data_IF_555675738601
#
_entry.id   IF_555675738601
#
_cell.length_a   1.000
_cell.length_b   1.000
_cell.length_c   1.000
_cell.angle_alpha   90.00
_cell.angle_beta   90.00
_cell.angle_gamma   90.00
#
_symmetry.space_group_name_H-M   'P 1'
#
loop_
_entity.id
_entity.type
_entity.pdbx_description
1 polymer ?
#
# COMPACT_ATOMS: atom_id res chain seq x y z
N UNK A 1 -9.35 6.02 -17.27
CA UNK A 1 -8.03 4.93 -16.96
C UNK A 1 -8.41 3.62 -16.61
N UNK A 2 -7.70 2.65 -16.79
CA UNK A 2 -8.57 1.13 -16.03
C UNK A 2 -7.67 0.78 -14.95
N UNK A 3 -8.35 0.36 -14.07
CA UNK A 3 -7.87 0.03 -12.81
C UNK A 3 -7.74 -1.55 -13.16
N UNK A 4 -8.13 -2.53 -14.29
CA UNK A 4 -7.90 -3.42 -14.11
C UNK A 4 -7.21 -4.73 -14.07
N UNK A 5 -7.25 -5.67 -13.77
CA UNK A 5 -6.41 -6.84 -13.82
C UNK A 5 -5.72 -6.90 -15.19
N UNK A 6 -4.94 -7.25 -15.66
CA UNK A 6 -5.02 -7.72 -17.39
C UNK A 6 -3.90 -8.58 -17.56
N UNK A 7 -3.73 -8.93 -18.53
CA UNK A 7 -3.04 -10.72 -19.39
C UNK A 7 -2.57 -9.95 -19.79
N UNK A 8 -1.24 -9.66 -19.70
CA UNK A 8 -0.01 -9.34 -20.84
C UNK A 8 0.51 -10.90 -21.41
N UNK A 9 -0.19 -11.37 -22.75
CA UNK A 9 0.46 -12.14 -23.53
C UNK A 9 2.39 -12.28 -24.07
N UNK A 10 3.01 -13.31 -23.89
CA UNK A 10 4.42 -12.99 -24.90
C UNK A 10 4.29 -12.71 -26.32
N UNK A 11 4.42 -11.51 -26.77
CA UNK A 11 4.52 -11.47 -28.09
C UNK A 11 3.28 -9.59 -28.45
N UNK A 12 2.74 -9.40 -27.25
CA UNK A 12 1.31 -8.42 -27.52
C UNK A 12 2.60 -7.33 -26.97
N UNK A 13 3.06 -6.08 -28.01
CA UNK A 13 3.80 -4.80 -27.42
C UNK A 13 5.22 -5.46 -27.22
N UNK A 14 6.34 -4.73 -27.54
CA UNK A 14 7.07 -4.97 -27.35
C UNK A 14 7.56 -3.93 -25.63
N UNK A 15 6.51 -3.88 -25.21
CA UNK A 15 6.53 -3.31 -23.88
C UNK A 15 6.72 -3.40 -22.40
N UNK A 16 5.80 -4.46 -22.12
CA UNK A 16 5.56 -4.85 -20.96
C UNK A 16 6.73 -6.21 -20.06
N UNK A 17 7.96 -6.53 -21.07
CA UNK A 17 8.51 -7.59 -20.37
C UNK A 17 9.39 -6.86 -18.59
N UNK A 18 9.65 -7.43 -17.94
CA UNK A 18 10.14 -6.81 -16.66
C UNK A 18 11.63 -6.59 -16.99
N UNK A 19 12.55 -7.52 -17.84
CA UNK A 19 13.87 -7.06 -18.32
C UNK A 19 14.14 -6.19 -18.73
N UNK A 20 13.03 -5.11 -19.16
CA UNK A 20 13.50 -3.85 -19.33
C UNK A 20 13.31 -2.39 -18.95
N UNK A 21 13.21 -2.97 -17.36
CA UNK A 21 13.63 -2.26 -16.15
C UNK A 21 14.46 -2.22 -15.30
N UNK A 22 15.09 -1.10 -15.02
CA UNK A 22 16.29 -1.23 -14.28
C UNK A 22 15.28 -1.89 -12.80
N UNK A 23 15.54 -2.63 -12.49
CA UNK A 23 15.52 -3.50 -10.59
C UNK A 23 16.12 -1.93 -9.67
N UNK A 24 15.26 -1.34 -8.97
CA UNK A 24 16.02 -0.38 -7.83
C UNK A 24 16.57 -1.10 -6.66
N UNK A 25 15.71 -2.32 -6.42
CA UNK A 25 15.80 -3.24 -5.10
C UNK A 25 15.74 -4.61 -5.68
N UNK A 26 16.27 -5.28 -5.02
CA UNK A 26 15.39 -6.88 -5.12
C UNK A 26 15.26 -7.75 -3.75
N UNK A 27 13.95 -7.50 -3.07
CA UNK A 27 13.89 -8.28 -1.45
C UNK A 27 13.68 -10.08 -2.39
N UNK A 28 14.63 -10.44 -1.57
CA UNK A 28 14.98 -12.36 -1.49
C UNK A 28 14.79 -12.24 0.15
N UNK A 29 13.57 -13.07 -0.01
CA UNK A 29 13.71 -14.43 1.34
C UNK A 29 14.46 -15.61 0.91
N UNK A 30 15.65 -15.79 1.71
CA UNK A 30 16.30 -17.07 1.66
C UNK A 30 15.61 -18.25 2.22
N UNK A 31 14.91 -19.34 1.33
CA UNK A 31 14.08 -20.33 1.66
C UNK A 31 12.62 -20.28 1.29
N UNK A 32 12.69 -19.33 0.38
CA UNK A 32 10.90 -19.33 -0.43
C UNK A 32 10.91 -20.51 -1.10
N UNK A 33 9.87 -21.64 -0.77
CA UNK A 33 9.33 -22.71 -1.18
C UNK A 33 8.03 -21.97 -2.34
N UNK A 34 8.32 -20.78 -2.78
CA UNK A 34 6.35 -19.92 -3.19
C UNK A 34 7.45 -19.25 -4.12
N UNK A 35 8.16 -19.56 -5.30
CA UNK A 35 8.87 -18.60 -6.55
C UNK A 35 7.40 -18.19 -7.09
N UNK A 36 6.67 -17.21 -6.37
CA UNK A 36 6.03 -15.80 -7.32
C UNK A 36 6.75 -15.28 -7.68
N UNK A 37 7.21 -14.83 -9.20
CA UNK A 37 8.04 -13.68 -10.09
C UNK A 37 7.44 -13.12 -9.92
N UNK A 38 7.69 -11.54 -8.93
CA UNK A 38 6.67 -10.70 -8.58
C UNK A 38 7.82 -9.28 -9.19
N UNK A 39 6.80 -8.38 -9.76
CA UNK A 39 7.46 -7.03 -9.63
C UNK A 39 6.99 -5.93 -9.60
N UNK A 40 7.24 -4.66 -8.74
CA UNK A 40 6.23 -4.07 -8.10
C UNK A 40 6.41 -2.70 -8.55
N UNK A 41 5.77 -2.06 -9.37
CA UNK A 41 6.21 -0.40 -9.57
C UNK A 41 5.94 0.35 -8.28
N UNK A 42 6.94 1.25 -7.57
CA UNK A 42 5.92 2.01 -6.96
C UNK A 42 6.29 3.31 -6.59
N UNK A 43 6.03 3.88 -5.52
CA UNK A 43 6.93 5.41 -5.10
C UNK A 43 6.64 4.40 -3.77
N UNK A 44 8.49 4.84 -3.05
CA UNK A 44 9.07 4.26 -1.85
C UNK A 44 8.20 4.37 -0.82
N UNK A 45 7.94 6.14 -0.34
CA UNK A 45 7.07 6.91 0.55
C UNK A 45 5.42 6.73 0.35
N UNK A 46 5.00 6.27 -0.55
CA UNK A 46 3.91 5.93 -0.57
C UNK A 46 2.92 5.02 0.26
N UNK A 47 1.70 6.05 0.90
CA UNK A 47 0.88 5.37 1.66
C UNK A 47 0.49 3.72 1.12
N UNK A 48 -0.15 3.92 -0.30
CA UNK A 48 -0.77 1.95 -1.34
C UNK A 48 0.80 1.35 -1.33
N UNK A 49 1.81 1.97 -1.88
CA UNK A 49 3.16 1.13 -2.24
C UNK A 49 3.43 0.66 -0.82
N UNK A 50 3.69 1.52 0.03
CA UNK A 50 3.90 0.62 1.64
C UNK A 50 2.73 -0.42 2.14
N UNK A 51 1.37 -0.30 1.79
CA UNK A 51 1.20 -1.19 2.50
C UNK A 51 1.35 -2.75 1.33
N UNK A 52 1.40 -2.48 0.61
CA UNK A 52 1.92 -3.70 -0.98
C UNK A 52 3.47 -4.47 0.07
N UNK A 53 4.58 -3.55 0.03
CA UNK A 53 5.46 -3.77 0.55
C UNK A 53 5.11 -4.72 1.99
N UNK A 54 4.73 -3.62 3.35
CA UNK A 54 3.99 -4.85 4.34
C UNK A 54 3.47 -6.25 4.08
N UNK A 55 2.60 -6.09 3.42
CA UNK A 55 1.74 -7.61 3.26
C UNK A 55 3.37 -8.92 2.31
N UNK A 56 3.79 -8.00 1.61
CA UNK A 56 4.80 -8.83 0.57
C UNK A 56 5.95 -9.35 1.90
N UNK A 57 6.21 -8.87 2.34
CA UNK A 57 7.21 -8.51 3.41
C UNK A 57 7.03 -9.61 5.02
N UNK A 58 5.76 -9.38 5.27
CA UNK A 58 4.86 -10.06 6.26
C UNK A 58 4.66 -11.65 5.87
N UNK A 59 4.53 -11.89 4.90
CA UNK A 59 4.02 -13.10 3.71
C UNK A 59 5.42 -13.64 3.61
N UNK A 60 7.06 -13.19 3.60
CA UNK A 60 8.24 -12.95 3.08
C UNK A 60 7.87 -13.92 1.61
N UNK A 61 7.13 -12.88 0.78
CA UNK A 61 7.25 -13.01 -0.97
C UNK A 61 8.31 -12.46 -1.87
N UNK A 62 9.25 -12.84 -2.22
CA UNK A 62 10.62 -11.98 -3.09
C UNK A 62 9.62 -11.36 -4.02
N UNK A 63 10.11 -10.09 -4.25
CA UNK A 63 9.33 -9.52 -4.94
C UNK A 63 11.08 -8.50 -5.71
N UNK A 64 10.81 -7.67 -6.94
CA UNK A 64 11.82 -6.95 -7.42
C UNK A 64 11.04 -5.28 -7.52
N UNK A 65 11.76 -4.37 -7.09
CA UNK A 65 11.05 -3.17 -7.34
C UNK A 65 11.29 -2.49 -8.14
N UNK A 66 10.58 -1.69 -8.83
CA UNK A 66 10.75 -0.73 -9.55
C UNK A 66 10.50 0.76 -9.25
N UNK A 67 11.25 1.76 -8.85
CA UNK A 67 11.00 2.58 -8.73
C UNK A 67 10.58 3.60 -9.92
N UNK A 68 9.67 4.42 -9.60
CA UNK A 68 8.33 5.03 -10.90
C UNK A 68 9.61 6.34 -10.97
N UNK A 69 9.93 7.25 -12.11
CA UNK A 69 9.56 8.43 -11.50
C UNK A 69 8.60 9.23 -11.73
N UNK A 70 8.10 10.18 -10.51
CA UNK A 70 7.06 10.81 -9.80
C UNK A 70 7.02 12.05 -10.88
N UNK A 71 7.94 12.57 -11.68
CA UNK A 71 7.27 13.68 -12.86
C UNK A 71 7.14 13.03 -14.19
N UNK A 72 8.04 12.25 -14.84
CA UNK A 72 7.67 11.53 -15.98
C UNK A 72 7.03 9.99 -16.75
N UNK A 73 7.20 9.77 -15.04
CA UNK A 73 6.53 8.08 -15.11
C UNK A 73 6.39 7.26 -16.39
N UNK A 74 7.72 7.25 -16.79
CA UNK A 74 8.44 6.71 -17.85
C UNK A 74 8.01 5.37 -17.83
N UNK A 75 8.71 4.63 -16.49
CA UNK A 75 7.96 3.21 -16.03
C UNK A 75 6.77 2.88 -15.89
N UNK A 76 5.82 3.61 -16.39
CA UNK A 76 4.07 3.31 -16.22
C UNK A 76 3.90 3.12 -17.58
N UNK A 77 4.52 4.11 -18.65
CA UNK A 77 4.46 4.18 -20.05
C UNK A 77 3.31 2.99 -21.01
N UNK A 78 3.78 1.62 -20.50
CA UNK A 78 3.63 0.23 -20.95
C UNK A 78 1.48 0.33 -20.36
N UNK A 79 1.14 0.65 -19.61
CA UNK A 79 0.30 0.22 -18.73
C UNK A 79 -1.34 0.15 -18.80
N UNK A 80 -1.65 1.76 -19.79
CA UNK A 80 -2.67 2.28 -19.51
C UNK A 80 -3.43 2.66 -18.00
N UNK A 81 -3.05 1.83 -16.83
CA UNK A 81 -2.87 2.32 -15.32
C UNK A 81 -1.56 3.35 -14.86
N UNK A 82 -2.16 4.49 -14.95
CA UNK A 82 -0.96 5.84 -14.68
C UNK A 82 -0.75 5.91 -13.03
N UNK A 83 -0.88 5.07 -12.15
CA UNK A 83 -0.71 5.00 -10.87
C UNK A 83 -0.24 4.06 -10.33
N UNK A 84 0.60 4.50 -9.10
CA UNK A 84 1.48 3.08 -8.15
C UNK A 84 0.25 2.89 -7.06
N UNK A 85 0.38 1.54 -6.51
CA UNK A 85 1.29 -0.14 -6.72
C UNK A 85 1.01 -0.26 -7.84
N UNK A 86 1.68 -0.78 -8.81
CA UNK A 86 1.20 -2.07 -9.60
C UNK A 86 2.26 -3.31 -9.78
N UNK A 87 1.57 -3.92 -9.63
CA UNK A 87 2.21 -5.76 -9.21
C UNK A 87 2.26 -6.30 -10.66
N UNK A 88 3.39 -6.42 -11.17
CA UNK A 88 3.14 -7.75 -12.28
C UNK A 88 3.96 -9.24 -11.46
N UNK A 89 2.93 -9.80 -11.98
CA UNK A 89 3.06 -11.33 -10.91
C UNK A 89 3.46 -11.95 -12.58
N UNK A 90 3.95 -13.07 -12.98
CA UNK A 90 4.40 -13.90 -13.80
C UNK A 90 3.01 -15.54 -13.59
N UNK A 91 3.44 -15.61 -14.90
CA UNK A 91 1.78 -16.60 -15.14
C UNK A 91 2.14 -17.53 -15.77
N UNK A 92 1.74 -18.54 -16.35
CA UNK A 92 1.93 -19.66 -17.60
C UNK A 92 2.05 -19.15 -19.05
N UNK A 93 0.87 -18.28 -19.14
CA UNK A 93 0.93 -16.85 -20.51
C UNK A 93 1.75 -15.90 -20.46
N UNK A 94 2.60 -15.72 -19.67
CA UNK A 94 3.23 -14.04 -19.47
C UNK A 94 3.23 -13.67 -18.14
N UNK A 95 2.86 -12.15 -18.11
CA UNK A 95 2.52 -11.51 -16.71
C UNK A 95 0.83 -10.97 -16.76
N UNK A 96 0.81 -10.89 -15.32
CA UNK A 96 -0.84 -10.52 -14.42
C UNK A 96 -0.39 -9.24 -14.08
N UNK A 97 -1.40 -8.19 -14.41
CA UNK A 97 -1.36 -7.15 -13.43
C UNK A 97 -2.10 -7.10 -12.80
N UNK A 98 -1.46 -6.56 -11.51
CA UNK A 98 -2.85 -6.19 -10.65
C UNK A 98 -2.46 -4.80 -10.38
N UNK A 99 -3.58 -3.98 -9.80
CA UNK A 99 -3.46 -2.72 -9.83
C UNK A 99 -4.28 -2.39 -8.23
N UNK A 100 -4.64 -1.31 -8.03
CA UNK A 100 -4.82 -0.97 -6.48
C UNK A 100 -4.10 -1.81 -5.72
N UNK A 101 -3.95 -1.06 -4.27
CA UNK A 101 -3.09 -1.99 -3.27
C UNK A 101 -4.08 -2.81 -2.59
N UNK A 102 -5.38 -2.64 -2.48
CA UNK A 102 -6.34 -3.40 -1.37
C UNK A 102 -6.78 -4.48 -2.45
N UNK A 103 -6.46 -4.20 -3.58
CA UNK A 103 -7.12 -5.62 -4.46
C UNK A 103 -5.47 -6.20 -4.42
N UNK A 104 -4.58 -5.79 -4.64
CA UNK A 104 -3.22 -6.68 -4.73
C UNK A 104 -3.21 -7.50 -3.51
N UNK A 105 -4.01 -6.98 -2.13
CA UNK A 105 -3.43 -7.50 -1.17
C UNK A 105 -4.79 -8.81 -0.90
N UNK A 106 -5.97 -8.29 -1.06
CA UNK A 106 -6.44 -9.58 -1.69
C UNK A 106 -6.35 -10.37 -2.01
N UNK A 107 -6.08 -10.34 -3.51
CA UNK A 107 -5.80 -11.24 -4.31
C UNK A 107 -4.63 -12.36 -4.01
N UNK A 108 -3.48 -11.49 -3.90
CA UNK A 108 -2.41 -12.47 -3.45
C UNK A 108 -2.83 -13.27 -1.95
N UNK A 109 -3.76 -12.54 -0.86
CA UNK A 109 -3.97 -13.73 -0.23
C UNK A 109 -5.20 -14.84 -0.08
N UNK A 110 -5.86 -14.30 -1.18
CA UNK A 110 -6.86 -15.12 -1.65
C UNK A 110 -5.65 -16.94 -2.06
N UNK A 111 -5.13 -16.42 -3.02
CA UNK A 111 -3.90 -17.17 -3.73
C UNK A 111 -3.43 -17.77 -2.54
N UNK A 112 -2.58 -17.14 -1.56
CA UNK A 112 -1.81 -17.77 -0.72
C UNK A 112 -2.99 -18.31 0.86
N UNK A 113 -4.21 -18.38 0.26
CA UNK A 113 -4.60 -19.39 1.16
C UNK A 113 -4.99 -20.67 0.57
N UNK A 114 -5.50 -20.52 -0.82
CA UNK A 114 -5.43 -21.62 -1.43
C UNK A 114 -4.71 -21.69 -3.12
N UNK A 115 -3.05 -22.10 -2.58
CA UNK A 115 -2.29 -22.11 -3.85
C UNK A 115 -2.74 -23.38 -4.88
N UNK A 116 -3.44 -24.36 -4.60
CA UNK A 116 -4.15 -24.98 -5.41
C UNK A 116 -4.80 -24.41 -6.69
N UNK A 117 -5.62 -23.28 -6.46
CA UNK A 117 -6.29 -22.22 -7.41
C UNK A 117 -5.39 -21.51 -8.30
N UNK A 118 -5.26 -21.34 -10.11
CA UNK A 118 -4.28 -20.91 -10.36
C UNK A 118 -4.79 -19.02 -9.81
N UNK A 119 -3.58 -18.63 -9.89
CA UNK A 119 -3.85 -16.84 -10.10
C UNK A 119 -4.68 -15.99 -11.13
N UNK A 120 -4.48 -16.59 -11.67
CA UNK A 120 -5.57 -16.29 -12.88
C UNK A 120 -6.46 -16.41 -13.05
N UNK A 121 -7.04 -17.44 -12.31
CA UNK A 121 -8.25 -17.59 -11.70
C UNK A 121 -8.72 -16.92 -10.44
N UNK A 122 -8.28 -16.90 -9.43
CA UNK A 122 -8.36 -15.62 -8.49
C UNK A 122 -8.88 -14.50 -8.61
N UNK A 123 -8.48 -13.83 -9.79
CA UNK A 123 -8.29 -12.57 -9.92
C UNK A 123 -9.93 -12.15 -10.87
N UNK A 124 -10.17 -13.51 -10.84
CA UNK A 124 -11.93 -13.62 -11.67
C UNK A 124 -12.93 -13.44 -10.74
N UNK A 125 -12.43 -13.41 -9.54
CA UNK A 125 -13.54 -13.15 -8.01
C UNK A 125 -13.48 -11.29 -7.79
N UNK A 126 -12.38 -10.45 -8.32
CA UNK A 126 -12.30 -9.28 -8.50
C UNK A 126 -12.97 -8.51 -9.60
N UNK A 127 -14.00 -9.11 -10.07
CA UNK A 127 -14.78 -8.61 -11.27
C UNK A 127 -14.66 -6.85 -10.86
N UNK A 128 -14.63 -6.17 -12.41
CA UNK A 128 -14.55 -4.52 -12.45
C UNK A 128 -16.03 -4.39 -12.56
N UNK A 129 -16.55 -3.15 -11.97
CA UNK A 129 -17.54 -2.34 -12.33
C UNK A 129 -17.55 -1.18 -12.46
N UNK A 130 -18.72 -0.54 -13.34
CA UNK A 130 -18.90 0.30 -14.11
C UNK A 130 -20.26 0.95 -13.30
N UNK A 131 -20.30 1.96 -12.91
CA UNK A 131 -21.65 2.18 -12.69
C UNK A 131 -21.86 3.94 -12.98
N UNK A 132 -22.74 4.50 -12.64
CA UNK A 132 -23.10 6.43 -13.00
C UNK A 132 -23.30 6.11 -11.71
N UNK A 133 -22.68 7.28 -10.92
CA UNK A 133 -23.26 7.99 -9.99
C UNK A 133 -24.09 8.82 -9.97
N UNK A 134 -25.02 9.33 -8.98
CA UNK A 134 -25.76 10.44 -8.82
C UNK A 134 -25.60 11.64 -9.50
N UNK A 135 -24.21 12.05 -9.67
CA UNK A 135 -23.65 13.00 -10.79
C UNK A 135 -23.79 13.14 -12.02
N UNK A 136 -24.04 12.13 -12.11
CA UNK A 136 -23.80 11.69 -13.65
C UNK A 136 -22.33 11.53 -14.37
N UNK A 137 -21.21 11.01 -13.09
CA UNK A 137 -19.94 10.59 -13.19
C UNK A 137 -19.65 8.91 -13.36
N UNK A 138 -19.44 8.35 -14.72
CA UNK A 138 -18.86 6.98 -14.55
C UNK A 138 -17.91 6.41 -13.64
N UNK A 139 -18.38 5.94 -12.46
CA UNK A 139 -17.50 5.24 -11.19
C UNK A 139 -17.05 3.82 -11.50
N UNK A 140 -15.93 3.65 -11.86
CA UNK A 140 -15.10 2.11 -12.01
C UNK A 140 -14.61 1.83 -10.88
N UNK A 141 -15.04 0.72 -9.92
CA UNK A 141 -14.39 -0.08 -9.07
C UNK A 141 -14.38 -1.25 -9.28
N UNK A 142 -13.63 -2.16 -8.02
CA UNK A 142 -13.42 -3.53 -8.21
C UNK A 142 -14.08 -4.03 -6.84
N UNK A 143 -14.91 -4.67 -7.76
CA UNK A 143 -16.23 -5.36 -6.69
C UNK A 143 -15.18 -6.50 -5.80
N UNK A 144 -15.41 -6.74 -4.83
CA UNK A 144 -14.83 -7.43 -3.54
C UNK A 144 -13.17 -7.03 -3.29
N UNK A 145 -12.98 -5.56 -3.41
CA UNK A 145 -11.27 -5.13 -3.26
C UNK A 145 -11.20 -5.28 -2.04
N UNK A 146 -11.69 -5.28 -0.74
CA UNK A 146 -11.08 -5.73 0.30
C UNK A 146 -12.01 -7.56 1.06
N UNK A 147 -12.16 -8.18 0.26
CA UNK A 147 -12.76 -9.68 0.44
C UNK A 147 -11.91 -10.54 0.16
N UNK A 148 -11.57 -11.30 0.72
CA UNK A 148 -10.12 -12.34 0.98
C UNK A 148 -11.44 -13.57 0.23
N UNK A 149 -11.63 -14.39 -0.57
CA UNK A 149 -12.07 -15.65 -0.79
C UNK A 149 -11.44 -16.61 -0.60
N UNK A 150 -12.28 -17.65 0.67
CA UNK A 150 -12.28 -18.83 1.85
C UNK A 150 -13.01 -19.90 0.69
N UNK A 151 -12.30 -21.21 0.91
CA UNK A 151 -13.21 -22.22 0.51
C UNK A 151 -13.68 -23.04 2.00
N UNK A 152 -14.87 -22.97 1.76
CA UNK A 152 -15.47 -23.75 2.46
C UNK A 152 -16.91 -22.63 3.41
N UNK A 153 -17.31 -23.11 4.58
CA UNK A 153 -18.32 -22.48 5.03
C UNK A 153 -17.26 -22.02 6.39
N UNK A 154 -17.93 -20.79 6.79
CA UNK A 154 -17.02 -19.99 7.79
C UNK A 154 -17.43 -20.30 9.19
N UNK A 155 -17.10 -20.33 9.82
CA UNK A 155 -17.59 -20.16 11.65
C UNK A 155 -18.50 -19.17 11.71
N UNK A 156 -19.29 -18.96 12.71
CA UNK A 156 -19.54 -17.23 13.13
C UNK A 156 -18.82 -16.16 13.36
N UNK A 157 -17.57 -17.19 14.41
CA UNK A 157 -16.15 -16.66 14.80
C UNK A 157 -15.69 -16.29 13.47
N UNK A 158 -15.55 -16.32 12.57
CA UNK A 158 -14.47 -16.34 11.47
C UNK A 158 -15.32 -14.54 11.01
N UNK A 159 -16.04 -15.10 10.84
CA UNK A 159 -16.86 -14.41 9.74
C UNK A 159 -16.99 -13.14 10.45
N UNK A 160 -17.21 -13.12 11.77
CA UNK A 160 -17.20 -12.03 12.85
C UNK A 160 -15.72 -10.87 12.41
N UNK A 161 -14.83 -12.10 12.51
CA UNK A 161 -13.38 -11.66 12.62
C UNK A 161 -13.12 -10.51 10.77
N UNK A 162 -12.99 -11.36 10.00
CA UNK A 162 -13.14 -11.44 8.36
C UNK A 162 -14.08 -10.02 8.23
N UNK A 163 -15.59 -9.94 8.99
CA UNK A 163 -16.15 -8.38 8.59
C UNK A 163 -15.35 -7.40 9.33
N UNK A 164 -14.99 -7.73 10.32
CA UNK A 164 -13.69 -6.51 11.24
C UNK A 164 -12.65 -6.30 11.04
N UNK A 165 -11.84 -7.20 10.26
CA UNK A 165 -10.43 -6.97 9.22
C UNK A 165 -11.23 -5.88 8.12
N UNK A 166 -12.41 -6.26 7.32
CA UNK A 166 -12.95 -5.10 6.21
C UNK A 166 -12.83 -4.00 6.86
N UNK A 167 -13.46 -4.00 7.42
CA UNK A 167 -13.80 -2.48 8.03
C UNK A 167 -13.07 -1.90 8.81
N UNK A 168 -12.22 -2.35 9.20
CA UNK A 168 -10.60 -1.76 9.39
C UNK A 168 -10.01 -1.64 8.34
N UNK A 169 -9.64 -1.96 7.02
CA UNK A 169 -8.93 -1.95 5.77
C UNK A 169 -9.73 -0.93 5.00
N UNK A 170 -11.09 -0.84 5.13
CA UNK A 170 -11.38 0.23 4.64
C UNK A 170 -11.66 1.30 5.23
N UNK A 171 -11.31 1.50 6.59
CA UNK A 171 -10.97 2.32 7.47
C UNK A 171 -9.86 3.37 6.72
N UNK A 172 -8.63 2.57 7.05
CA UNK A 172 -7.26 2.74 6.91
C UNK A 172 -6.96 3.64 5.18
N UNK A 173 -7.99 3.30 3.85
CA UNK A 173 -7.62 3.80 2.79
C UNK A 173 -8.86 4.88 2.26
N UNK A 174 -10.11 4.67 3.88
CA UNK A 174 -10.92 6.12 3.14
C UNK A 174 -10.50 7.16 4.69
N UNK A 175 -9.95 6.74 5.77
CA UNK A 175 -10.04 7.68 6.68
C UNK A 175 -8.11 8.24 6.93
N UNK A 176 -7.52 6.97 7.34
CA UNK A 176 -6.20 7.07 8.05
C UNK A 176 -5.42 7.77 6.93
N UNK A 177 -5.46 7.11 5.65
CA UNK A 177 -4.78 8.10 4.79
C UNK A 177 -4.71 9.16 4.72
N UNK A 178 -6.14 10.06 4.47
CA UNK A 178 -6.47 11.14 4.19
C UNK A 178 -5.83 12.60 5.73
N UNK A 179 -5.36 11.90 6.46
CA UNK A 179 -4.31 12.17 7.62
C UNK A 179 -3.08 13.00 7.24
N UNK A 180 -2.37 11.91 6.47
CA UNK A 180 -0.73 12.13 6.12
C UNK A 180 -0.27 13.50 5.60
N UNK A 181 -0.98 13.45 4.56
CA UNK A 181 -0.42 14.43 3.61
C UNK A 181 -0.70 15.85 4.20
N UNK A 182 -1.69 16.22 4.70
CA UNK A 182 -2.25 17.48 5.52
C UNK A 182 -1.15 17.88 6.24
N UNK A 183 -0.29 16.54 7.46
CA UNK A 183 0.28 16.89 8.30
C UNK A 183 1.70 16.68 7.83
N UNK A 184 2.19 15.72 6.74
CA UNK A 184 3.69 15.48 6.57
C UNK A 184 4.15 17.35 5.77
N UNK A 185 3.01 18.20 5.29
CA UNK A 185 3.09 19.05 4.37
C UNK A 185 2.37 20.44 5.15
N UNK A 186 2.58 20.20 6.68
CA UNK A 186 1.42 21.24 7.59
C UNK A 186 2.10 22.47 6.67
N UNK A 187 3.25 22.41 7.45
CA UNK A 187 4.17 23.87 7.15
C UNK A 187 4.97 24.01 6.08
N UNK A 188 6.09 24.90 5.47
CA UNK A 188 6.70 25.12 4.30
C UNK A 188 8.18 24.63 4.59
N UNK A 189 8.77 24.43 6.13
CA UNK A 189 9.92 23.61 6.42
C UNK A 189 9.29 22.33 6.28
N UNK A 190 8.54 21.49 7.44
CA UNK A 190 7.64 20.25 7.40
C UNK A 190 7.95 19.36 5.94
N UNK A 191 7.28 20.21 5.05
CA UNK A 191 7.41 19.83 3.38
C UNK A 191 8.47 19.85 3.18
N UNK A 192 9.35 20.68 3.12
CA UNK A 192 10.87 20.57 2.47
C UNK A 192 11.41 19.41 3.04
N UNK A 193 11.55 19.15 4.76
CA UNK A 193 11.90 18.19 5.14
C UNK A 193 11.51 16.64 5.10
N UNK A 194 10.39 16.63 4.60
CA UNK A 194 9.21 15.34 4.62
C UNK A 194 10.13 15.22 2.68
N UNK A 195 10.03 15.78 1.74
CA UNK A 195 10.39 15.43 0.54
C UNK A 195 12.19 15.26 1.05
N UNK A 196 12.83 15.82 1.46
CA UNK A 196 14.23 15.19 1.77
C UNK A 196 14.27 14.01 2.27
N UNK A 197 13.80 13.90 3.59
CA UNK A 197 13.23 12.33 3.57
C UNK A 197 12.95 11.82 2.28
N UNK A 198 12.33 12.00 1.76
CA UNK A 198 11.62 10.99 0.70
C UNK A 198 12.59 10.31 -0.32
N UNK A 199 13.56 11.47 -0.58
CA UNK A 199 14.43 10.99 -1.30
C UNK A 199 15.56 10.57 -0.85
N UNK A 200 15.54 10.63 0.34
CA UNK A 200 17.30 9.56 1.11
C UNK A 200 16.49 8.20 0.95
N UNK A 201 15.29 8.02 1.67
CA UNK A 201 15.11 6.73 2.02
C UNK A 201 14.66 6.07 0.26
N UNK A 202 13.86 6.83 -0.52
CA UNK A 202 13.83 6.28 -2.15
C UNK A 202 15.13 6.52 -2.92
N UNK A 203 16.15 6.62 -2.27
CA UNK A 203 17.67 6.31 -2.45
C UNK A 203 17.22 6.78 -4.07
N UNK A 204 16.69 8.30 -4.70
CA UNK A 204 16.42 8.87 -5.72
C UNK A 204 18.03 9.47 -5.84
N UNK A 205 18.90 10.12 -5.59
CA UNK A 205 20.24 9.74 -5.82
C UNK A 205 21.12 8.74 -6.93
N UNK A 206 20.26 7.59 -6.83
CA UNK A 206 20.93 6.20 -7.93
C UNK A 206 19.92 5.91 -8.81
N UNK A 207 18.53 6.50 -8.27
CA UNK A 207 17.48 6.55 -9.82
C UNK A 207 17.07 7.22 -11.03
N UNK A 208 17.68 8.41 -10.33
CA UNK A 208 17.30 9.84 -10.71
C UNK A 208 18.65 10.53 -10.90
N UNK A 209 19.07 12.02 -11.79
CA UNK A 209 19.50 12.44 -11.71
C UNK A 209 19.82 14.25 -10.84
N UNK A 210 20.92 14.44 -10.37
CA UNK A 210 20.74 15.70 -9.10
C UNK A 210 19.92 16.54 -9.65
N UNK A 211 19.90 17.13 -10.49
CA UNK A 211 19.08 18.31 -11.11
C UNK A 211 17.72 17.51 -11.16
N UNK A 212 17.02 16.51 -11.55
CA UNK A 212 15.86 16.09 -11.19
C UNK A 212 15.28 15.61 -9.64
N UNK A 213 16.40 15.16 -9.21
CA UNK A 213 16.05 14.91 -7.56
C UNK A 213 15.93 16.28 -6.72
N UNK A 214 16.82 17.53 -7.46
CA UNK A 214 16.49 18.93 -6.59
C UNK A 214 15.15 19.56 -6.84
N UNK A 215 14.70 19.55 -8.33
CA UNK A 215 13.46 19.50 -8.39
C UNK A 215 12.24 19.14 -8.01
N UNK A 216 12.23 17.81 -8.15
CA UNK A 216 11.58 17.05 -7.35
C UNK A 216 11.32 17.03 -5.71
N UNK A 217 12.32 17.79 -4.79
CA UNK A 217 12.66 17.69 -3.90
C UNK A 217 11.71 19.30 -3.15
N UNK A 218 12.56 20.66 -3.97
CA UNK A 218 12.14 22.02 -3.92
C UNK A 218 10.33 22.32 -4.59
N UNK A 219 10.54 22.02 -6.27
CA UNK A 219 9.16 22.23 -7.18
C UNK A 219 7.94 21.52 -6.55
N UNK A 220 8.14 19.70 -5.41
CA UNK A 220 7.09 18.67 -5.08
C UNK A 220 6.75 19.48 -3.89
N UNK A 221 7.60 19.91 -2.87
CA UNK A 221 7.44 20.47 -1.39
C UNK A 221 6.31 21.25 -1.75
N UNK A 222 6.80 22.42 -2.07
CA UNK A 222 5.84 23.49 -2.60
C UNK A 222 4.19 22.85 -3.65
N UNK A 223 4.24 22.47 -4.13
CA UNK A 223 2.80 22.30 -4.42
C UNK A 223 2.43 21.26 -3.89
N UNK A 224 2.65 20.53 -2.68
CA UNK A 224 2.64 19.66 -1.44
C UNK A 224 1.81 20.16 -0.56
N UNK A 225 2.55 21.56 -0.08
CA UNK A 225 2.03 22.41 0.71
C UNK A 225 0.96 22.87 0.75
N UNK A 226 0.67 23.57 -0.95
CA UNK A 226 -0.84 23.91 -0.74
C UNK A 226 -1.54 22.75 -0.74
N UNK A 227 -1.35 21.74 -1.80
CA UNK A 227 -2.33 20.52 -2.14
C UNK A 227 -2.80 20.17 -0.17
N UNK A 228 -1.75 19.97 0.76
CA UNK A 228 -1.71 19.76 1.81
C UNK A 228 -3.00 20.78 2.65
N UNK A 229 -3.11 21.77 2.57
CA UNK A 229 -3.88 23.05 2.88
C UNK A 229 -5.16 22.61 2.09
N UNK A 230 -5.15 22.25 1.14
CA UNK A 230 -6.62 21.86 0.20
C UNK A 230 -7.50 20.89 1.08
N UNK A 231 -6.04 19.76 1.33
CA UNK A 231 -6.97 18.52 1.44
C UNK A 231 -7.27 18.55 3.05
N UNK A 232 -6.48 19.25 3.61
CA UNK A 232 -7.49 19.76 5.29
C UNK A 232 -8.12 20.55 4.95
N UNK A 233 -8.86 21.06 4.12
CA UNK A 233 -9.87 21.51 4.29
C UNK A 233 -10.69 20.53 3.38
N UNK A 234 -10.59 20.01 2.65
CA UNK A 234 -11.46 19.09 1.86
C UNK A 234 -12.15 17.69 3.02
N UNK A 235 -11.03 17.66 3.75
CA UNK A 235 -11.44 16.23 4.58
C UNK A 235 -11.62 16.69 5.97
N UNK A 236 -12.38 17.99 5.94
CA UNK A 236 -12.71 18.68 7.22
C UNK A 236 -11.80 18.68 8.53
N UNK A 237 -10.07 18.60 8.10
CA UNK A 237 -9.38 18.10 9.22
C UNK A 237 -9.37 19.55 10.29
N UNK A 238 -9.28 19.31 11.55
CA UNK A 238 -9.04 20.00 12.56
C UNK A 238 -8.12 21.45 12.32
N UNK A 239 -8.32 22.64 13.25
CA UNK A 239 -7.39 23.96 12.98
C UNK A 239 -5.34 23.04 12.72
N UNK A 240 -5.76 22.27 14.26
CA UNK A 240 -4.37 21.85 14.24
C UNK A 240 -4.26 20.15 13.69
N UNK A 241 -3.63 20.14 12.29
CA UNK A 241 -3.77 18.99 11.91
C UNK A 241 -3.29 17.75 12.43
N UNK A 242 -2.75 17.99 13.40
CA UNK A 242 -1.76 16.95 13.93
C UNK A 242 -2.59 16.22 14.85
N UNK A 243 -3.59 16.69 16.12
CA UNK A 243 -4.78 16.15 16.80
C UNK A 243 -5.57 15.82 15.40
N UNK A 244 -5.72 15.76 14.54
CA UNK A 244 -6.58 15.00 13.32
C UNK A 244 -5.78 13.68 13.03
N UNK A 245 -4.42 13.43 13.51
CA UNK A 245 -3.84 12.02 12.99
C UNK A 245 -3.46 11.67 14.62
N UNK A 246 -3.54 12.02 15.99
CA UNK A 246 -3.84 11.43 17.27
C UNK A 246 -4.78 10.72 17.33
N UNK A 247 -5.82 11.86 17.30
CA UNK A 247 -7.70 11.05 16.82
C UNK A 247 -7.83 9.76 16.25
N UNK A 248 -7.57 9.89 14.97
CA UNK A 248 -7.49 8.83 13.94
C UNK A 248 -6.48 7.30 14.73
N UNK A 249 -5.44 7.65 15.21
CA UNK A 249 -4.13 6.57 15.75
C UNK A 249 -4.82 6.09 16.62
N UNK A 250 -5.53 6.96 18.08
CA UNK A 250 -6.42 6.91 19.34
C UNK A 250 -7.42 5.83 18.90
N UNK A 251 -8.13 6.06 17.54
CA UNK A 251 -9.29 5.26 17.48
C UNK A 251 -8.77 3.96 17.17
N UNK A 252 -7.56 3.80 16.95
CA UNK A 252 -7.18 2.29 15.92
C UNK A 252 -6.58 1.52 17.23
N UNK A 253 -6.00 2.84 18.31
CA UNK A 253 -5.57 1.72 19.65
C UNK A 253 -6.76 1.38 20.40
N UNK A 254 -7.44 2.62 20.57
CA UNK A 254 -8.66 2.17 21.23
C UNK A 254 -8.92 0.21 20.66
N UNK A 255 -9.83 0.40 19.28
CA UNK A 255 -9.90 -0.79 19.09
C UNK A 255 -8.86 -2.18 19.63
N UNK A 256 -7.49 -1.99 19.34
CA UNK A 256 -6.37 -3.02 19.85
C UNK A 256 -7.08 -3.20 21.42
N UNK A 257 -7.24 -2.02 21.99
CA UNK A 257 -7.46 -1.84 23.56
C UNK A 257 -8.64 -3.33 24.29
N UNK A 258 -9.87 -2.73 23.31
CA UNK A 258 -10.90 -2.87 23.54
C UNK A 258 -11.11 -4.45 22.83
N UNK A 259 -9.86 -5.19 22.19
CA UNK A 259 -9.84 -6.74 21.78
C UNK A 259 -8.86 -7.37 22.73
N UNK A 260 -8.21 -6.69 23.23
CA UNK A 260 -7.30 -6.82 24.35
C UNK A 260 -6.18 -7.54 23.99
N UNK A 261 -5.67 -7.48 22.79
CA UNK A 261 -4.82 -8.20 22.30
C UNK A 261 -3.61 -7.65 21.69
N UNK A 262 -2.78 -8.16 21.14
CA UNK A 262 -1.00 -6.87 20.61
C UNK A 262 -1.81 -6.49 19.16
N UNK A 263 -1.91 -7.45 18.40
CA UNK A 263 -2.52 -6.93 16.97
C UNK A 263 -3.89 -7.39 16.68
N UNK A 264 -4.40 -6.43 15.68
CA UNK A 264 -6.03 -6.57 15.15
C UNK A 264 -6.23 -8.07 15.66
N UNK A 265 -5.43 -8.97 14.24
CA UNK A 265 -5.35 -10.14 14.19
C UNK A 265 -5.38 -11.23 14.98
N UNK A 266 -5.27 -10.43 16.53
CA UNK A 266 -5.33 -11.29 17.80
C UNK A 266 -3.15 -11.26 17.86
N UNK A 267 -2.69 -12.94 18.43
CA UNK A 267 -1.63 -13.13 18.67
C UNK A 267 -0.48 -12.85 17.24
N UNK A 268 -0.96 -12.50 15.61
CA UNK A 268 -0.47 -12.50 15.00
C UNK A 268 -0.92 -11.15 14.25
N UNK A 269 -0.54 -10.34 13.43
CA UNK A 269 -0.93 -9.58 12.12
C UNK A 269 -2.07 -9.77 11.35
N UNK A 270 -3.15 -9.53 11.44
CA UNK A 270 -3.97 -9.50 10.13
C UNK A 270 -3.22 -8.29 8.89
N UNK A 271 -5.03 -8.75 8.15
CA UNK A 271 -4.65 -7.37 6.75
C UNK A 271 -5.15 -6.47 7.07
N UNK A 272 -5.72 -6.60 8.32
CA UNK A 272 -5.97 -4.73 9.09
C UNK A 272 -4.79 -4.45 9.73
N UNK A 273 -4.17 -5.02 9.99
CA UNK A 273 -2.63 -4.60 10.82
C UNK A 273 -2.01 -3.98 9.32
N UNK A 274 -1.36 -4.74 8.81
CA UNK A 274 -0.82 -4.91 7.13
C UNK A 274 -1.04 -3.48 6.79
N UNK A 275 -2.70 -3.08 6.63
CA UNK A 275 -3.08 -1.92 6.21
C UNK A 275 -2.80 -0.51 6.67
N UNK A 276 -3.54 -1.01 8.22
CA UNK A 276 -2.77 0.58 8.89
C UNK A 276 -1.33 0.90 8.96
N UNK A 277 -0.16 -0.52 9.57
CA UNK A 277 1.08 -0.03 9.38
C UNK A 277 1.93 0.26 8.11
N UNK A 278 0.85 -0.28 7.31
CA UNK A 278 1.45 0.26 5.49
C UNK A 278 1.50 1.76 5.67
N UNK A 279 -0.03 2.07 5.73
CA UNK A 279 -0.11 3.59 5.50
C UNK A 279 0.67 4.19 6.75
N UNK A 280 1.28 4.27 8.06
CA UNK A 280 1.68 4.33 9.07
C UNK A 280 3.17 4.46 8.38
N UNK A 281 3.73 4.00 8.01
CA UNK A 281 5.07 3.51 7.90
C UNK A 281 5.67 4.48 6.83
N UNK A 282 4.60 5.18 5.63
CA UNK A 282 4.78 5.86 4.94
C UNK A 282 5.37 7.38 5.03
N UNK A 283 4.79 7.40 6.40
CA UNK A 283 5.78 8.93 7.01
C UNK A 283 6.81 8.31 8.11
N UNK A 284 6.92 7.35 8.26
CA UNK A 284 8.11 7.01 9.10
C UNK A 284 9.47 7.88 8.79
N UNK A 285 9.95 8.87 9.53
CA UNK A 285 10.94 9.21 10.09
C UNK A 285 10.87 10.85 9.63
N UNK A 286 9.73 11.54 9.44
CA UNK A 286 8.93 12.29 8.86
C UNK A 286 8.56 13.55 10.65
N UNK A 287 8.94 14.42 10.40
CA UNK A 287 8.12 15.36 12.02
C UNK A 287 7.51 15.17 12.45
N UNK A 288 6.07 14.48 11.57
CA UNK A 288 4.76 14.15 11.96
C UNK A 288 4.61 12.62 12.58
N UNK A 289 5.39 11.70 12.20
CA UNK A 289 5.43 10.29 12.79
C UNK A 289 6.75 10.41 14.32
N UNK A 290 7.30 11.48 14.24
CA UNK A 290 8.19 11.61 15.72
C UNK A 290 6.99 12.11 16.82
N UNK A 291 6.04 13.35 16.48
CA UNK A 291 5.27 13.83 17.38
C UNK A 291 4.13 12.77 17.19
N UNK A 292 3.13 11.81 16.83
CA UNK A 292 2.53 10.84 17.02
C UNK A 292 3.16 10.11 17.83
N UNK A 293 4.50 9.55 17.95
CA UNK A 293 4.61 8.52 18.80
C UNK A 293 5.21 9.62 20.19
N UNK A 294 5.17 10.09 20.07
CA UNK A 294 5.56 10.92 21.68
C UNK A 294 4.12 11.57 22.11
N UNK A 295 3.01 11.73 21.22
CA UNK A 295 1.60 11.99 21.73
C UNK A 295 0.98 10.93 21.86
N UNK A 296 0.99 9.94 21.32
CA UNK A 296 0.07 8.84 21.59
C UNK A 296 0.95 7.62 22.07
N UNK A 297 -0.21 6.45 22.57
CA UNK A 297 0.33 4.82 22.89
C UNK A 297 0.76 3.78 21.53
N UNK A 298 0.91 4.46 20.17
CA UNK A 298 1.30 4.11 18.94
C UNK A 298 2.46 3.33 18.93
N UNK A 299 3.22 3.43 19.88
CA UNK A 299 4.73 2.83 19.59
C UNK A 299 5.12 1.70 19.97
N UNK A 300 4.20 0.91 20.88
CA UNK A 300 4.07 -0.57 21.37
C UNK A 300 3.41 -1.12 19.88
N UNK A 301 2.39 -1.02 19.69
CA UNK A 301 1.64 -1.73 18.82
C UNK A 301 2.89 -1.26 17.07
N UNK A 302 2.94 -0.13 17.34
CA UNK A 302 3.85 -0.12 16.09
C UNK A 302 5.11 -1.03 15.65
N UNK A 303 6.19 -0.65 16.78
CA UNK A 303 7.08 -1.40 17.01
C UNK A 303 7.20 -3.05 16.95
N UNK A 304 6.27 -3.43 17.73
CA UNK A 304 5.55 -5.16 17.05
C UNK A 304 5.28 -5.15 15.71
N UNK A 305 4.85 -4.95 14.94
CA UNK A 305 4.24 -4.54 13.62
C UNK A 305 5.64 -4.74 12.81
N UNK A 306 6.37 -3.80 12.88
CA UNK A 306 7.65 -3.28 12.60
C UNK A 306 8.58 -5.06 12.45
N UNK A 307 8.79 -5.05 13.73
CA UNK A 307 9.05 -6.63 14.01
C UNK A 307 8.64 -7.84 13.04
N UNK A 308 7.47 -8.14 13.23
CA UNK A 308 6.44 -8.75 12.86
C UNK A 308 6.69 -9.04 11.36
N UNK A 309 6.85 -7.63 10.67
CA UNK A 309 6.99 -7.70 9.47
C UNK A 309 8.51 -7.97 8.70
N UNK A 310 9.24 -7.18 9.52
CA UNK A 310 11.17 -7.86 8.95
C UNK A 310 11.13 -9.36 9.25
N UNK A 311 10.58 -10.27 10.57
CA UNK A 311 10.95 -11.83 11.18
C UNK A 311 9.77 -12.44 9.51
N UNK A 312 9.21 -12.24 8.99
CA UNK A 312 7.84 -12.93 8.18
C UNK A 312 7.16 -13.59 8.50
N UNK A 313 6.67 -13.23 9.62
CA UNK A 313 5.35 -13.85 10.71
C UNK A 313 4.37 -14.79 10.02
N UNK A 314 3.97 -14.31 8.75
CA UNK A 314 2.92 -14.14 7.98
C UNK A 314 3.73 -16.00 7.61
N UNK A 315 4.92 -15.86 7.22
CA UNK A 315 5.57 -17.57 6.65
C UNK A 315 4.41 -18.79 7.77
N UNK A 316 4.70 -18.22 9.41
CA UNK A 316 4.54 -19.44 10.25
C UNK A 316 3.48 -19.48 10.28
N UNK A 317 2.06 -19.16 9.95
CA UNK A 317 0.88 -18.59 10.00
C UNK A 317 0.20 -19.83 9.28
N UNK A 318 1.05 -21.01 8.47
CA UNK A 318 0.49 -22.00 7.67
C UNK A 318 0.76 -23.23 7.75
#
# INVERSE_FOLDING_TARGET
MSNFPQLYKKGNKPSCHPSKFQISAGFQVVNSDKSLEIYLFQYPTCPFCCKVRAFLDYNGLSYNVIEVNPIRKTELKWSDYRKVPILLVKVDEGYLQLNDSSVIVSVLSTYLNDTSTKLTDVVKFYPNIAFMDDDGTIKKEVLNRYHVMYHGQQSESASKRIVDERNSRKWADNVLVHMLSPNVYRTREEAIESFEWFSKVGEWDKNFSSWEVTSIVYLGSTVMYWLGKRLKKKYNLKSDVRESLYDSCNQWLKLLNAKGTTFHGGSRPDLADLAVFGVLSSIEGCSAFGDLRKKTKLSGWYDAMKSSVALHDGQLAR
#
